data_IF_102543785837
#
_entry.id   IF_102543785837
#
_cell.length_a   1.000
_cell.length_b   1.000
_cell.length_c   1.000
_cell.angle_alpha   90.00
_cell.angle_beta   90.00
_cell.angle_gamma   90.00
#
_symmetry.space_group_name_H-M   'P 1'
#
loop_
_entity.id
_entity.type
_entity.pdbx_description
1 polymer ?
#
# COMPACT_ATOMS: atom_id res chain seq x y z
N UNK A 1 -7.32 -35.99 12.84
CA UNK A 1 -7.30 -35.33 10.72
C UNK A 1 -8.03 -35.12 10.69
N UNK A 2 -9.27 -34.65 10.67
CA UNK A 2 -10.57 -34.23 10.39
C UNK A 2 -10.02 -32.46 10.07
N UNK A 3 -9.53 -31.89 10.91
CA UNK A 3 -9.20 -30.39 11.13
C UNK A 3 -8.66 -30.17 9.72
N UNK A 4 -7.25 -30.87 9.13
CA UNK A 4 -6.96 -29.72 7.97
C UNK A 4 -7.40 -29.71 6.85
N UNK A 5 -8.89 -30.78 6.50
CA UNK A 5 -9.62 -30.84 5.10
C UNK A 5 -10.63 -29.72 5.30
N UNK A 6 -11.12 -29.33 6.23
CA UNK A 6 -12.08 -27.90 6.63
C UNK A 6 -11.41 -26.62 6.43
N UNK A 7 -10.13 -26.52 7.12
CA UNK A 7 -9.32 -25.38 6.31
C UNK A 7 -8.97 -24.55 5.04
N UNK A 8 -8.60 -26.13 4.30
CA UNK A 8 -8.77 -25.72 2.99
C UNK A 8 -9.80 -25.45 2.09
N UNK A 9 -10.92 -25.96 2.67
CA UNK A 9 -12.47 -25.16 1.67
C UNK A 9 -12.87 -24.18 2.50
N UNK A 10 -12.17 -23.33 3.02
CA UNK A 10 -12.11 -21.71 3.02
C UNK A 10 -13.57 -21.33 3.39
N UNK A 11 -13.87 -22.17 4.79
CA UNK A 11 -15.45 -22.25 6.10
C UNK A 11 -16.14 -22.77 4.98
N UNK A 12 -16.06 -23.97 3.83
CA UNK A 12 -17.06 -24.48 3.26
C UNK A 12 -17.52 -25.37 4.92
N UNK A 13 -19.12 -24.93 5.22
CA UNK A 13 -19.17 -25.96 6.21
C UNK A 13 -19.11 -25.44 7.58
N UNK A 14 -18.82 -23.76 8.05
CA UNK A 14 -18.65 -23.23 9.05
C UNK A 14 -20.19 -22.42 8.93
N UNK A 15 -20.91 -22.53 10.18
CA UNK A 15 -22.37 -22.61 10.45
C UNK A 15 -22.72 -20.85 10.48
N UNK A 16 -23.77 -20.55 9.23
CA UNK A 16 -23.56 -19.22 8.95
C UNK A 16 -24.45 -19.21 10.32
N UNK A 17 -24.48 -17.77 10.86
CA UNK A 17 -25.12 -17.26 11.69
C UNK A 17 -26.97 -17.43 11.63
N UNK A 18 -27.18 -17.79 11.52
CA UNK A 18 -28.99 -18.04 12.02
C UNK A 18 -29.46 -16.78 12.84
N UNK A 19 -30.34 -15.53 12.22
CA UNK A 19 -31.05 -15.04 13.05
C UNK A 19 -31.03 -13.25 12.97
N UNK A 20 -29.86 -13.25 12.26
CA UNK A 20 -29.65 -11.57 12.22
C UNK A 20 -29.86 -10.86 11.26
N UNK A 21 -30.75 -11.23 10.31
CA UNK A 21 -31.56 -10.19 8.99
C UNK A 21 -30.74 -9.41 8.33
N UNK A 22 -29.74 -10.10 8.18
CA UNK A 22 -28.60 -9.32 7.35
C UNK A 22 -28.42 -10.12 5.98
N UNK A 23 -28.49 -9.27 4.83
CA UNK A 23 -28.30 -9.80 3.50
C UNK A 23 -26.99 -10.66 3.48
N UNK A 24 -25.46 -10.08 3.99
CA UNK A 24 -24.59 -10.74 4.45
C UNK A 24 -24.32 -12.17 4.63
N UNK A 25 -25.59 -12.47 5.42
CA UNK A 25 -25.70 -13.62 5.99
C UNK A 25 -26.00 -15.11 5.39
N UNK A 26 -25.95 -14.49 3.76
CA UNK A 26 -26.23 -15.72 2.75
C UNK A 26 -24.84 -16.74 2.59
N UNK A 27 -25.49 -18.03 2.93
CA UNK A 27 -24.35 -19.09 2.59
C UNK A 27 -23.29 -18.78 0.94
N UNK A 28 -23.92 -18.55 0.26
CA UNK A 28 -22.64 -18.10 -1.43
C UNK A 28 -22.23 -16.87 -0.89
N UNK A 29 -22.95 -15.31 -0.34
CA UNK A 29 -21.84 -14.58 0.37
C UNK A 29 -20.75 -14.94 1.20
N UNK A 30 -20.94 -15.64 2.43
CA UNK A 30 -20.19 -16.39 3.09
C UNK A 30 -18.92 -16.80 2.48
N UNK A 31 -19.42 -17.84 1.73
CA UNK A 31 -18.34 -18.67 1.25
C UNK A 31 -17.22 -18.24 0.03
N UNK A 32 -18.15 -16.70 -0.30
CA UNK A 32 -17.59 -16.37 -1.75
C UNK A 32 -15.67 -15.17 -1.48
N UNK A 33 -14.67 -16.05 -2.26
CA UNK A 33 -13.72 -15.13 -2.10
C UNK A 33 -13.46 -13.70 -2.63
N UNK A 34 -14.87 -13.45 -3.16
CA UNK A 34 -14.69 -12.08 -3.71
C UNK A 34 -15.03 -10.90 -2.49
N UNK A 35 -14.76 -9.54 -2.90
CA UNK A 35 -14.44 -8.43 -2.07
C UNK A 35 -16.29 -7.86 -2.30
N UNK A 36 -17.54 -8.55 -1.30
CA UNK A 36 -19.16 -8.42 -1.71
C UNK A 36 -19.35 -7.57 -0.57
N UNK A 37 -18.68 -7.19 0.20
CA UNK A 37 -19.45 -6.42 1.73
C UNK A 37 -18.28 -4.67 1.12
N UNK A 38 -19.13 -3.45 1.62
CA UNK A 38 -18.71 -2.08 1.47
C UNK A 38 -18.46 -1.68 0.35
N UNK A 39 -18.61 -2.55 -0.99
CA UNK A 39 -18.41 -1.74 -2.33
C UNK A 39 -19.58 -1.43 -3.43
N UNK A 40 -21.12 -1.40 -2.54
CA UNK A 40 -22.14 -1.61 -3.31
C UNK A 40 -22.57 -2.64 -4.00
N UNK A 41 -21.37 -3.57 -3.78
CA UNK A 41 -22.13 -5.16 -4.35
C UNK A 41 -22.42 -5.54 -6.10
N UNK A 42 -22.47 -4.39 -7.17
CA UNK A 42 -22.70 -4.50 -8.21
C UNK A 42 -21.96 -5.51 -8.86
N UNK A 43 -20.59 -5.55 -8.73
CA UNK A 43 -19.33 -6.06 -9.35
C UNK A 43 -18.05 -6.55 -8.21
N UNK A 44 -18.36 -6.88 -8.18
CA UNK A 44 -17.06 -8.30 -6.59
C UNK A 44 -15.78 -8.66 -7.48
N UNK A 45 -15.84 -8.91 -9.16
CA UNK A 45 -14.90 -9.45 -9.59
C UNK A 45 -13.37 -7.94 -9.60
N UNK A 46 -14.76 -6.99 -10.36
CA UNK A 46 -13.94 -5.22 -10.46
C UNK A 46 -13.31 -5.00 -8.96
N UNK A 47 -13.89 -5.05 -7.78
CA UNK A 47 -13.73 -4.87 -6.57
C UNK A 47 -12.45 -5.28 -6.29
N UNK A 48 -12.14 -6.36 -6.46
CA UNK A 48 -11.17 -7.76 -6.07
C UNK A 48 -10.00 -6.89 -6.95
N UNK A 49 -10.46 -7.10 -8.08
CA UNK A 49 -8.81 -6.78 -8.80
C UNK A 49 -8.49 -5.15 -8.91
N UNK A 50 -9.66 -4.21 -8.04
CA UNK A 50 -9.47 -3.02 -7.64
C UNK A 50 -8.51 -3.14 -6.50
N UNK A 51 -8.54 -3.89 -5.38
CA UNK A 51 -7.34 -4.04 -4.57
C UNK A 51 -6.09 -4.25 -4.76
N UNK A 52 -6.41 -4.92 -5.45
CA UNK A 52 -5.18 -5.80 -5.62
C UNK A 52 -4.11 -5.30 -6.86
N UNK A 53 -4.59 -4.73 -7.80
CA UNK A 53 -4.17 -3.23 -8.51
C UNK A 53 -3.66 -2.25 -7.48
N UNK A 54 -4.30 -1.89 -6.46
CA UNK A 54 -3.72 -0.85 -5.70
C UNK A 54 -2.80 -1.64 -5.26
N UNK A 55 -2.75 -2.61 -4.30
CA UNK A 55 -1.80 -3.14 -3.63
C UNK A 55 -0.40 -3.27 -4.15
N UNK A 56 -0.47 -3.75 -5.12
CA UNK A 56 0.87 -4.30 -5.85
C UNK A 56 1.45 -3.03 -6.50
N UNK A 57 0.54 -1.97 -7.66
CA UNK A 57 0.88 -1.50 -8.15
C UNK A 57 1.44 0.12 -7.12
N UNK A 58 0.57 0.20 -5.74
CA UNK A 58 0.77 1.45 -4.88
C UNK A 58 1.81 0.84 -3.85
N UNK A 59 2.62 -0.84 -4.02
CA UNK A 59 3.46 -0.95 -3.10
C UNK A 59 5.05 -0.57 -3.87
N UNK A 60 4.69 -0.24 -5.04
CA UNK A 60 5.88 0.47 -5.42
C UNK A 60 6.19 1.47 -5.60
N UNK A 61 4.93 2.53 -5.59
CA UNK A 61 4.73 3.67 -5.41
C UNK A 61 5.22 4.14 -4.57
N UNK A 62 4.98 3.95 -3.47
CA UNK A 62 5.05 4.28 -1.66
C UNK A 62 6.56 5.01 -1.22
N UNK A 63 6.86 6.22 -1.01
CA UNK A 63 8.03 6.41 -0.69
C UNK A 63 9.10 6.04 0.27
N UNK A 64 8.31 5.51 1.32
CA UNK A 64 8.90 4.99 2.67
C UNK A 64 9.07 3.24 2.36
N UNK A 65 8.81 2.85 1.29
CA UNK A 65 9.53 1.37 0.86
C UNK A 65 10.57 2.18 0.09
N UNK A 66 10.78 2.68 -1.19
CA UNK A 66 11.76 3.21 -1.52
C UNK A 66 13.17 3.62 -0.77
N UNK A 67 12.67 4.27 -0.11
CA UNK A 67 14.06 4.88 1.31
C UNK A 67 14.57 3.78 1.68
N UNK A 68 14.11 2.72 2.43
CA UNK A 68 14.81 1.62 2.67
C UNK A 68 15.97 0.86 1.85
N UNK A 69 15.92 1.19 0.22
CA UNK A 69 16.84 0.43 -0.63
C UNK A 69 17.81 1.40 -0.90
N UNK A 70 17.70 2.92 -0.64
CA UNK A 70 19.01 3.79 -0.61
C UNK A 70 19.67 3.35 0.80
N UNK A 71 19.56 2.36 1.50
CA UNK A 71 20.25 2.33 3.04
C UNK A 71 21.06 1.22 2.85
N UNK A 72 21.59 1.13 1.68
CA UNK A 72 22.00 -0.70 1.71
C UNK A 72 23.38 0.21 0.68
N UNK A 73 24.59 -0.55 1.03
CA UNK A 73 25.54 -0.23 0.26
C UNK A 73 25.88 -0.35 -1.22
N UNK A 74 25.21 -1.34 -1.53
CA UNK A 74 25.67 -1.57 -2.90
C UNK A 74 24.07 -2.36 -3.27
N UNK A 75 24.23 -2.87 -4.82
CA UNK A 75 22.27 -3.35 -5.03
C UNK A 75 23.40 -5.03 -4.69
N UNK A 76 24.17 -5.66 -4.48
CA UNK A 76 23.89 -6.89 -3.92
C UNK A 76 23.63 -6.79 -2.74
N UNK A 77 24.13 -6.08 -1.71
CA UNK A 77 23.20 -6.13 -0.23
C UNK A 77 21.61 -5.65 -0.33
N UNK A 78 21.73 -4.67 -1.28
CA UNK A 78 20.13 -4.28 -1.71
C UNK A 78 19.17 -5.70 -2.44
N UNK A 79 19.39 -7.09 -2.93
CA UNK A 79 18.63 -7.64 -3.21
C UNK A 79 18.78 -8.74 -2.33
N UNK A 80 20.34 -9.08 -1.20
CA UNK A 80 19.97 -9.79 -0.26
C UNK A 80 19.01 -9.57 1.06
N UNK A 81 19.10 -8.52 1.01
CA UNK A 81 17.91 -7.59 2.22
C UNK A 81 16.68 -7.97 1.09
N UNK A 82 16.52 -7.57 -0.08
CA UNK A 82 15.07 -7.96 -0.16
C UNK A 82 14.13 -9.03 -0.20
N UNK A 83 15.20 -10.17 -0.16
CA UNK A 83 14.87 -11.84 -0.60
C UNK A 83 14.84 -12.15 1.55
N UNK A 84 15.45 -11.23 2.06
CA UNK A 84 14.94 -11.55 3.50
C UNK A 84 14.08 -10.88 3.86
N UNK A 85 13.53 -9.69 3.61
CA UNK A 85 12.38 -8.93 3.82
C UNK A 85 11.15 -9.91 3.05
N UNK A 86 11.14 -10.47 1.52
CA UNK A 86 9.93 -10.88 0.91
C UNK A 86 9.74 -12.29 1.73
N UNK A 87 11.04 -13.16 1.96
CA UNK A 87 10.56 -14.53 3.03
C UNK A 87 10.14 -14.21 4.10
N UNK A 88 10.69 -13.00 5.55
CA UNK A 88 9.83 -12.94 6.85
C UNK A 88 8.47 -12.12 5.98
N UNK A 89 7.73 -12.16 5.45
CA UNK A 89 6.62 -11.33 5.17
C UNK A 89 5.85 -12.00 4.85
N UNK A 90 6.30 -13.20 3.70
CA UNK A 90 5.89 -14.06 3.57
C UNK A 90 5.14 -15.71 4.27
N UNK A 91 6.20 -15.40 5.41
CA UNK A 91 5.67 -16.24 6.57
C UNK A 91 4.90 -15.12 7.39
N UNK A 92 5.66 -14.11 7.02
CA UNK A 92 4.20 -12.97 8.28
C UNK A 92 2.62 -13.43 8.10
N UNK A 93 2.89 -13.11 6.36
CA UNK A 93 1.09 -13.08 5.93
C UNK A 93 0.74 -14.78 6.36
N UNK A 94 1.20 -15.77 6.46
CA UNK A 94 0.47 -16.69 6.66
C UNK A 94 -0.35 -17.12 8.19
N UNK A 95 -0.14 -16.13 9.02
CA UNK A 95 -0.77 -15.76 10.12
C UNK A 95 -1.98 -15.24 9.91
N UNK A 96 -2.13 -13.87 9.55
CA UNK A 96 -3.38 -13.11 9.44
C UNK A 96 -4.48 -14.17 8.43
N UNK A 97 -3.86 -14.72 7.49
CA UNK A 97 -4.62 -15.78 6.90
C UNK A 97 -5.41 -16.96 7.83
N UNK A 98 -4.82 -17.71 8.76
CA UNK A 98 -4.83 -18.46 9.66
C UNK A 98 -5.87 -17.96 10.36
N UNK A 99 -5.14 -16.77 11.36
CA UNK A 99 -6.33 -16.27 11.73
C UNK A 99 -7.57 -15.48 11.59
N UNK A 100 -7.55 -15.27 9.88
CA UNK A 100 -9.17 -15.10 9.51
C UNK A 100 -9.70 -16.67 9.60
N UNK A 101 -9.15 -17.43 9.19
CA UNK A 101 -10.15 -18.62 9.30
C UNK A 101 -10.89 -19.01 10.40
N UNK A 102 -9.36 -18.91 11.54
CA UNK A 102 -10.14 -19.30 13.27
C UNK A 102 -11.41 -18.72 13.13
N UNK A 103 -11.16 -17.05 13.44
CA UNK A 103 -12.19 -16.44 13.67
C UNK A 103 -13.77 -16.68 12.86
N UNK A 104 -13.51 -16.93 11.40
CA UNK A 104 -15.17 -17.39 10.89
C UNK A 104 -15.13 -18.88 11.55
N UNK A 105 -14.64 -19.50 11.88
CA UNK A 105 -14.75 -21.07 12.54
C UNK A 105 -15.43 -20.56 13.96
N UNK A 106 -14.74 -19.80 14.96
CA UNK A 106 -15.01 -19.81 16.51
C UNK A 106 -15.42 -18.19 16.71
N UNK A 107 -15.82 -17.44 16.00
CA UNK A 107 -16.06 -16.36 16.37
C UNK A 107 -17.38 -15.26 15.09
N UNK A 108 -17.63 -16.23 14.64
CA UNK A 108 -18.70 -15.71 13.23
C UNK A 108 -19.29 -14.55 13.13
N UNK A 109 -19.85 -14.22 15.18
CA UNK A 109 -20.90 -12.97 15.24
C UNK A 109 -19.80 -11.87 15.22
N UNK A 110 -18.67 -11.75 15.09
CA UNK A 110 -17.71 -10.75 15.36
C UNK A 110 -17.46 -10.26 14.66
N UNK A 111 -17.77 -11.15 13.12
CA UNK A 111 -17.81 -10.53 11.38
C UNK A 111 -19.20 -9.51 11.27
N UNK A 112 -20.26 -9.36 12.37
CA UNK A 112 -21.62 -9.44 11.77
C UNK A 112 -21.53 -7.98 13.09
N UNK A 113 -21.08 -8.01 13.72
CA UNK A 113 -20.78 -6.75 15.20
C UNK A 113 -20.23 -5.89 14.35
N UNK A 114 -20.66 -4.87 13.67
CA UNK A 114 -19.65 -3.90 12.83
C UNK A 114 -18.52 -3.33 13.16
N UNK A 115 -17.49 -4.44 14.24
CA UNK A 115 -16.10 -3.90 14.22
C UNK A 115 -14.91 -5.11 13.57
N UNK A 116 -15.08 -5.07 12.22
CA UNK A 116 -14.26 -6.66 11.76
C UNK A 116 -12.84 -6.46 11.99
N UNK A 117 -12.29 -5.09 12.29
CA UNK A 117 -10.77 -4.48 12.46
C UNK A 117 -10.63 -4.78 13.76
N UNK A 118 -11.32 -5.29 14.99
CA UNK A 118 -10.62 -6.00 15.79
C UNK A 118 -10.75 -6.94 16.28
N UNK A 119 -11.36 -8.13 15.20
CA UNK A 119 -11.23 -9.61 14.86
C UNK A 119 -9.82 -10.31 15.85
N UNK A 120 -8.48 -9.84 15.48
CA UNK A 120 -7.24 -10.27 15.67
C UNK A 120 -7.28 -10.14 17.00
N UNK A 121 -7.72 -8.57 17.99
CA UNK A 121 -7.60 -8.60 19.07
C UNK A 121 -8.09 -9.34 19.99
N UNK A 122 -9.17 -9.61 19.65
CA UNK A 122 -10.71 -10.38 20.28
C UNK A 122 -10.55 -11.75 20.31
N UNK A 123 -10.04 -12.63 19.14
CA UNK A 123 -9.53 -13.91 19.19
C UNK A 123 -9.28 -14.54 20.11
N UNK A 124 -7.66 -13.83 21.05
CA UNK A 124 -7.21 -15.11 21.76
C UNK A 124 -7.70 -15.05 23.04
N UNK A 125 -8.84 -14.39 23.89
CA UNK A 125 -9.41 -14.47 24.46
C UNK A 125 -10.92 -15.53 24.74
N UNK A 126 -11.07 -15.51 23.34
CA UNK A 126 -12.16 -16.43 22.86
C UNK A 126 -11.60 -17.99 22.43
N UNK A 127 -10.50 -17.82 22.30
CA UNK A 127 -9.86 -19.23 21.60
C UNK A 127 -9.25 -19.90 22.98
N UNK A 128 -8.65 -19.24 24.15
CA UNK A 128 -8.15 -19.35 25.63
C UNK A 128 -8.86 -18.55 26.76
N UNK A 129 -9.56 -19.94 27.43
CA UNK A 129 -10.20 -19.16 28.54
C UNK A 129 -8.72 -18.70 29.88
N UNK A 130 -9.04 -17.63 30.67
CA UNK A 130 -8.70 -17.17 31.84
C UNK A 130 -7.45 -16.71 31.40
N UNK A 131 -6.57 -16.56 32.34
CA UNK A 131 -5.27 -15.37 32.27
C UNK A 131 -5.06 -15.66 31.19
N UNK A 132 -4.30 -16.37 30.51
CA UNK A 132 -3.54 -17.06 29.35
C UNK A 132 -3.72 -16.46 28.04
N UNK A 133 -5.45 -16.34 27.83
CA UNK A 133 -5.98 -15.42 26.79
C UNK A 133 -5.79 -13.46 26.85
N UNK A 134 -5.49 -13.67 27.78
CA UNK A 134 -5.96 -12.17 28.11
C UNK A 134 -4.68 -11.74 27.86
N UNK A 135 -3.29 -12.54 28.25
CA UNK A 135 -2.42 -12.16 28.34
C UNK A 135 -1.61 -12.22 27.31
N UNK A 136 -2.05 -13.06 26.19
CA UNK A 136 -2.77 -13.44 24.66
C UNK A 136 -2.82 -11.95 24.08
N UNK A 137 -4.02 -11.40 24.44
CA UNK A 137 -4.51 -10.52 23.97
C UNK A 137 -3.61 -9.38 23.85
N UNK A 138 -3.40 -8.67 25.04
CA UNK A 138 -2.72 -7.89 25.82
C UNK A 138 -1.09 -8.09 24.91
N UNK A 139 -0.71 -9.29 24.61
CA UNK A 139 0.93 -9.01 23.64
C UNK A 139 0.39 -8.63 22.51
N UNK A 140 -0.86 -9.20 21.78
CA UNK A 140 -0.99 -8.77 20.43
C UNK A 140 -1.70 -7.12 19.82
N UNK A 141 -2.34 -7.08 21.72
CA UNK A 141 -1.95 -5.39 21.19
C UNK A 141 -1.16 -4.41 21.34
N UNK A 142 -0.02 -4.97 22.22
CA UNK A 142 1.06 -3.99 22.67
C UNK A 142 1.77 -4.23 21.26
N UNK A 143 1.96 -5.27 20.30
CA UNK A 143 2.44 -5.77 19.45
C UNK A 143 1.81 -4.62 17.63
N UNK A 144 0.23 -4.77 18.25
CA UNK A 144 -0.12 -4.01 17.21
C UNK A 144 0.11 -1.98 17.42
N UNK A 145 0.28 -2.31 18.54
CA UNK A 145 0.42 -0.34 18.84
C UNK A 145 2.05 -0.08 18.18
N UNK A 146 2.85 -0.69 18.12
CA UNK A 146 4.20 -1.16 18.21
C UNK A 146 4.60 -0.76 16.90
N UNK A 147 3.51 -2.02 15.84
CA UNK A 147 3.87 -1.32 14.63
C UNK A 147 3.12 -0.19 14.22
N UNK A 148 2.11 0.36 14.67
CA UNK A 148 1.14 1.34 14.44
C UNK A 148 2.26 2.68 14.37
N UNK A 149 3.02 2.88 15.83
CA UNK A 149 3.83 3.79 16.30
C UNK A 149 4.94 3.71 14.88
N UNK A 150 5.30 2.85 14.58
CA UNK A 150 6.71 2.67 13.79
C UNK A 150 6.52 3.04 12.09
N UNK A 151 5.26 2.60 11.57
CA UNK A 151 4.53 3.03 10.70
C UNK A 151 4.34 4.95 10.62
N UNK A 152 3.34 5.41 11.76
CA UNK A 152 3.26 6.36 11.99
C UNK A 152 4.79 7.54 12.01
N UNK A 153 5.72 7.07 12.36
CA UNK A 153 7.11 7.78 12.40
C UNK A 153 7.63 7.38 11.55
N UNK A 154 7.60 6.43 10.61
CA UNK A 154 8.16 6.64 9.83
C UNK A 154 7.86 7.29 8.11
N UNK A 155 6.31 7.40 7.82
CA UNK A 155 5.96 8.41 7.65
C UNK A 155 6.23 9.62 7.75
N UNK A 156 5.70 10.45 8.91
CA UNK A 156 6.05 11.87 9.24
C UNK A 156 7.12 12.00 8.76
N UNK A 157 8.10 11.27 9.26
CA UNK A 157 9.13 11.58 8.80
C UNK A 157 9.81 11.75 7.50
N UNK A 158 9.08 10.78 6.50
CA UNK A 158 9.38 11.10 5.18
C UNK A 158 8.48 12.40 4.89
N UNK A 159 7.60 12.57 5.03
CA UNK A 159 6.91 13.64 4.48
C UNK A 159 6.89 14.80 5.23
N UNK A 160 7.91 15.18 6.86
CA UNK A 160 9.08 16.25 7.19
C UNK A 160 9.70 16.39 7.14
N UNK A 161 10.88 15.62 6.09
CA UNK A 161 12.05 15.59 5.17
C UNK A 161 11.55 16.22 3.36
N UNK A 162 10.95 15.65 3.20
CA UNK A 162 10.22 16.42 2.04
C UNK A 162 10.16 17.93 1.78
N UNK A 163 8.92 17.97 3.37
CA UNK A 163 8.34 19.36 3.46
C UNK A 163 9.96 20.46 3.52
N UNK A 164 10.27 19.74 4.54
CA UNK A 164 11.36 20.92 5.09
C UNK A 164 12.44 21.09 4.48
N UNK A 165 12.98 20.27 3.29
CA UNK A 165 14.34 19.90 2.46
C UNK A 165 13.89 20.62 1.15
N UNK A 166 12.79 19.94 0.56
CA UNK A 166 12.36 20.28 -0.78
C UNK A 166 11.61 21.38 -1.28
N UNK A 167 10.85 21.96 -0.21
CA UNK A 167 9.94 22.81 0.14
C UNK A 167 10.80 24.11 0.60
N UNK A 168 11.20 24.00 1.95
CA UNK A 168 11.02 25.10 2.43
C UNK A 168 12.40 25.44 2.75
N UNK A 169 13.46 24.66 2.31
CA UNK A 169 15.02 24.45 2.33
C UNK A 169 15.52 24.86 3.65
N UNK A 170 15.23 24.13 4.72
CA UNK A 170 15.47 24.64 6.18
C UNK A 170 16.32 24.07 6.75
N UNK A 171 16.52 24.23 7.61
CA UNK A 171 17.59 23.20 8.62
C UNK A 171 16.55 22.41 9.61
N UNK A 172 17.47 21.75 10.53
CA UNK A 172 16.64 20.65 12.20
C UNK A 172 15.76 21.82 12.30
N UNK A 173 15.51 22.63 12.15
CA UNK A 173 14.34 23.33 13.09
C UNK A 173 12.81 23.46 12.34
N UNK A 174 13.42 24.18 11.02
CA UNK A 174 11.93 23.25 9.75
C UNK A 174 11.58 22.57 9.87
N UNK A 175 12.56 21.38 9.87
CA UNK A 175 12.04 19.95 10.02
C UNK A 175 11.24 19.67 11.00
N UNK A 176 11.58 20.11 12.24
CA UNK A 176 10.54 19.71 13.17
C UNK A 176 9.14 20.11 13.51
N UNK A 177 9.41 21.92 12.86
CA UNK A 177 8.04 22.24 12.47
C UNK A 177 7.25 21.72 11.56
N UNK A 178 7.94 21.09 10.13
CA UNK A 178 6.86 20.38 9.33
C UNK A 178 6.50 19.06 9.84
N UNK A 179 7.22 18.50 11.13
CA UNK A 179 6.77 17.28 11.72
C UNK A 179 5.38 17.39 12.49
N UNK A 180 5.42 18.71 13.30
CA UNK A 180 4.59 18.74 14.10
C UNK A 180 3.47 19.24 13.06
N UNK A 181 3.65 19.91 12.08
CA UNK A 181 2.52 19.94 11.02
C UNK A 181 2.05 19.20 10.55
N UNK A 182 2.82 18.14 9.71
CA UNK A 182 2.13 17.65 9.30
C UNK A 182 1.48 16.62 10.11
N UNK A 183 2.34 16.31 11.21
CA UNK A 183 1.25 15.05 12.00
C UNK A 183 -0.11 15.74 12.85
N UNK A 184 -0.01 17.17 12.74
CA UNK A 184 -1.77 17.63 13.06
C UNK A 184 -2.74 17.33 12.45
N UNK A 185 -2.11 17.50 10.65
CA UNK A 185 -3.09 18.05 9.64
C UNK A 185 -3.53 16.23 9.78
N UNK A 186 -2.20 15.16 9.61
CA UNK A 186 -2.67 14.18 9.37
C UNK A 186 -4.09 13.27 10.48
N UNK A 187 -3.58 14.40 12.26
CA UNK A 187 -4.91 14.05 13.27
C UNK A 187 -6.41 14.59 12.88
N UNK A 188 -6.07 15.66 12.38
CA UNK A 188 -7.25 16.61 12.00
C UNK A 188 -7.84 15.79 10.92
N UNK A 189 -6.96 14.93 10.16
CA UNK A 189 -7.83 14.28 8.86
C UNK A 189 -8.49 13.16 9.40
N UNK A 190 -8.00 12.21 9.85
CA UNK A 190 -8.14 11.16 10.66
C UNK A 190 -10.19 11.08 11.33
N UNK A 191 -10.03 12.25 12.05
CA UNK A 191 -11.34 12.46 12.51
C UNK A 191 -12.33 11.64 11.62
N UNK A 192 -12.71 12.26 10.52
CA UNK A 192 -14.12 12.20 10.00
C UNK A 192 -13.66 10.52 8.81
N UNK A 193 -12.92 10.08 9.17
CA UNK A 193 -12.41 8.78 8.41
C UNK A 193 -13.11 7.62 9.22
N UNK A 194 -12.94 8.05 10.56
CA UNK A 194 -13.65 6.55 11.95
C UNK A 194 -14.58 5.90 11.45
N UNK A 195 -15.55 6.23 10.42
CA UNK A 195 -16.65 5.46 9.83
C UNK A 195 -15.90 4.65 8.77
N UNK A 196 -14.91 4.58 8.22
CA UNK A 196 -14.61 3.59 7.20
C UNK A 196 -13.55 2.47 8.01
N UNK A 197 -13.51 1.35 7.28
CA UNK A 197 -12.68 0.20 7.48
C UNK A 197 -11.05 0.52 7.18
N UNK A 198 -10.54 -0.30 8.31
CA UNK A 198 -9.14 0.27 8.25
C UNK A 198 -8.25 -0.10 6.63
N UNK A 199 -9.06 -1.42 6.12
CA UNK A 199 -8.69 -1.88 4.53
C UNK A 199 -8.83 -1.34 3.87
N UNK A 200 -10.36 -0.59 3.71
CA UNK A 200 -10.33 0.60 2.81
C UNK A 200 -9.73 1.51 2.66
N UNK A 201 -9.41 2.47 3.86
CA UNK A 201 -8.27 3.86 4.16
C UNK A 201 -7.01 3.64 3.70
N UNK A 202 -6.60 2.19 3.81
CA UNK A 202 -4.89 1.21 3.59
C UNK A 202 -4.95 1.37 2.02
N UNK A 203 -6.33 0.77 1.57
CA UNK A 203 -6.29 0.34 0.13
C UNK A 203 -6.29 1.84 -0.82
N UNK A 204 -7.25 3.10 -0.17
CA UNK A 204 -7.14 4.65 -0.84
C UNK A 204 -5.66 5.16 -1.09
N UNK A 205 -5.03 4.56 0.38
CA UNK A 205 -3.79 5.25 0.53
C UNK A 205 -2.35 4.22 -1.07
N UNK A 206 -3.05 3.19 -0.95
CA UNK A 206 -1.87 2.29 -1.94
C UNK A 206 -2.65 2.55 -3.41
N UNK A 207 -4.02 2.70 -3.69
CA UNK A 207 -4.46 3.40 -4.85
C UNK A 207 -3.72 4.68 -5.51
N UNK A 208 -3.61 5.99 -4.39
CA UNK A 208 -3.28 7.27 -4.61
C UNK A 208 -2.00 7.00 -5.46
N UNK A 209 -1.04 5.54 -4.30
CA UNK A 209 0.63 5.88 -4.55
C UNK A 209 0.45 5.48 -6.05
N UNK A 210 -0.04 4.23 -5.99
CA UNK A 210 -0.27 3.48 -7.54
C UNK A 210 -0.22 3.94 -8.49
N UNK A 211 -1.41 5.01 -8.60
CA UNK A 211 -2.08 6.00 -9.63
C UNK A 211 -1.03 7.59 -9.96
N UNK A 212 0.14 7.41 -8.84
CA UNK A 212 0.96 9.20 -9.18
C UNK A 212 2.11 8.36 -9.44
N UNK A 213 2.67 7.71 -8.29
CA UNK A 213 4.41 7.67 -8.05
C UNK A 213 4.78 6.41 -9.03
N UNK A 214 3.98 5.20 -9.22
CA UNK A 214 4.20 3.50 -9.96
C UNK A 214 4.41 4.23 -11.36
N UNK A 215 3.29 5.01 -12.06
CA UNK A 215 3.67 4.97 -13.36
C UNK A 215 5.31 5.98 -13.54
N UNK A 216 5.26 6.98 -12.76
CA UNK A 216 6.34 7.72 -12.72
C UNK A 216 7.81 6.73 -12.58
N UNK A 217 7.77 6.20 -11.56
CA UNK A 217 8.97 5.14 -11.30
C UNK A 217 9.22 3.80 -12.67
N UNK A 218 8.08 3.42 -13.09
CA UNK A 218 7.98 2.59 -13.63
C UNK A 218 8.78 2.91 -15.49
N UNK A 219 8.21 4.22 -15.51
CA UNK A 219 8.58 4.82 -16.61
C UNK A 219 9.96 5.29 -16.71
N UNK A 220 10.34 6.14 -15.54
CA UNK A 220 11.64 6.34 -15.72
C UNK A 220 12.14 5.38 -15.47
N UNK A 221 12.22 4.02 -14.86
CA UNK A 221 13.67 3.27 -15.00
C UNK A 221 13.41 2.55 -16.35
N UNK A 222 12.79 1.99 -17.02
CA UNK A 222 12.00 1.80 -18.30
C UNK A 222 11.79 2.27 -19.82
N UNK A 223 11.71 3.44 -19.35
CA UNK A 223 11.17 4.45 -20.60
C UNK A 223 12.30 5.66 -21.22
N UNK A 224 13.00 5.56 -21.79
CA UNK A 224 14.24 6.90 -21.88
C UNK A 224 12.91 8.05 -22.65
N UNK A 225 12.20 7.93 -23.23
CA UNK A 225 11.25 9.19 -23.65
C UNK A 225 10.01 10.08 -22.67
N UNK A 226 10.57 9.74 -21.13
CA UNK A 226 9.88 10.51 -20.14
C UNK A 226 10.54 11.92 -20.03
N UNK A 227 9.70 13.03 -20.20
CA UNK A 227 10.12 13.74 -19.95
C UNK A 227 9.26 14.60 -19.05
N UNK A 228 9.70 15.96 -18.27
CA UNK A 228 9.47 16.04 -16.69
C UNK A 228 8.06 16.63 -16.90
N UNK A 229 7.42 17.38 -18.49
CA UNK A 229 5.73 17.53 -18.35
C UNK A 229 4.96 16.12 -18.14
N UNK A 230 5.24 15.26 -18.98
CA UNK A 230 4.59 13.66 -19.16
C UNK A 230 4.33 13.42 -17.67
N UNK A 231 5.99 13.81 -16.70
CA UNK A 231 5.81 12.50 -15.62
C UNK A 231 4.79 13.75 -14.28
N UNK A 232 5.17 15.13 -14.36
CA UNK A 232 3.93 16.02 -13.91
C UNK A 232 2.67 16.16 -13.99
N UNK A 233 2.51 16.21 -15.50
CA UNK A 233 0.58 15.68 -15.80
C UNK A 233 0.33 14.38 -15.61
N UNK A 234 0.79 13.12 -15.47
CA UNK A 234 0.48 11.91 -15.16
C UNK A 234 0.37 11.84 -13.75
N UNK A 235 1.06 11.66 -12.89
CA UNK A 235 1.23 12.79 -11.11
C UNK A 235 -0.15 13.00 -10.86
N UNK A 236 -0.52 14.32 -11.36
CA UNK A 236 -1.44 15.45 -11.02
C UNK A 236 -2.73 14.47 -11.62
N UNK A 237 -2.81 14.39 -12.99
CA UNK A 237 -4.13 13.74 -13.60
C UNK A 237 -4.19 12.92 -13.21
N UNK A 238 -3.40 11.41 -12.54
CA UNK A 238 -3.27 9.80 -12.31
C UNK A 238 -4.18 9.82 -10.53
N UNK A 239 -3.11 10.70 -9.55
CA UNK A 239 -3.43 11.35 -8.70
C UNK A 239 -4.41 11.52 -7.98
N UNK A 240 -4.53 13.19 -8.94
CA UNK A 240 -5.60 13.97 -8.58
C UNK A 240 -6.82 13.25 -9.26
N UNK A 241 -6.88 12.09 -9.78
CA UNK A 241 -8.81 11.66 -10.39
C UNK A 241 -8.88 10.22 -9.19
N UNK A 242 -7.97 10.23 -8.55
CA UNK A 242 -7.81 8.88 -7.58
C UNK A 242 -8.63 9.69 -6.37
N UNK A 243 -7.76 10.78 -5.95
CA UNK A 243 -7.48 11.14 -4.59
C UNK A 243 -9.61 12.12 -4.93
N UNK A 244 -9.61 12.80 -6.25
CA UNK A 244 -11.38 13.18 -6.27
C UNK A 244 -11.96 11.71 -6.01
N UNK A 245 -11.98 10.79 -6.88
CA UNK A 245 -12.91 9.93 -6.47
C UNK A 245 -12.96 9.16 -5.04
N UNK A 246 -11.97 9.04 -4.14
CA UNK A 246 -12.21 8.87 -3.16
C UNK A 246 -12.55 9.22 -2.39
N UNK A 247 -12.46 10.87 -2.54
CA UNK A 247 -13.37 12.47 -1.70
C UNK A 247 -15.06 12.28 -1.86
N UNK A 248 -15.22 11.66 -3.60
CA UNK A 248 -16.53 11.77 -3.95
C UNK A 248 -17.15 10.49 -3.22
N UNK A 249 -16.56 9.43 -3.03
CA UNK A 249 -16.69 8.37 -1.93
C UNK A 249 -17.30 8.61 -0.87
N UNK A 250 -16.22 8.91 -0.34
CA UNK A 250 -16.04 9.98 1.18
C UNK A 250 -17.71 10.88 1.32
N UNK A 251 -18.18 11.15 0.18
CA UNK A 251 -19.46 12.58 0.54
C UNK A 251 -20.69 11.33 -0.26
N UNK A 252 -20.90 10.39 -0.46
CA UNK A 252 -21.48 9.27 -1.08
C UNK A 252 -21.61 9.43 -1.99
N UNK A 253 -21.22 10.36 -3.28
CA UNK A 253 -21.73 10.31 -4.39
C UNK A 253 -22.44 9.70 -5.22
N UNK A 254 -21.47 8.17 -4.88
CA UNK A 254 -22.26 7.18 -5.63
C UNK A 254 -22.87 6.01 -5.15
N UNK A 255 -23.54 5.74 -4.52
CA UNK A 255 -24.79 4.77 -3.48
C UNK A 255 -24.61 3.21 -3.81
N UNK A 256 -24.58 3.15 -5.51
CA UNK A 256 -25.50 1.99 -5.84
C UNK A 256 -24.42 1.48 -7.29
N UNK A 257 -24.04 0.49 -7.92
CA UNK A 257 -23.72 0.07 -9.43
C UNK A 257 -22.26 -0.21 -9.79
N UNK A 258 -22.30 0.50 -11.10
CA UNK A 258 -21.05 0.69 -11.62
C UNK A 258 -20.10 1.64 -10.50
N UNK A 259 -20.65 3.18 -10.86
CA UNK A 259 -20.25 4.44 -10.26
C UNK A 259 -19.95 4.26 -8.68
N UNK A 260 -20.44 3.36 -7.84
CA UNK A 260 -20.37 3.38 -6.33
C UNK A 260 -18.82 1.84 -6.51
N UNK A 261 -18.71 1.10 -7.30
CA UNK A 261 -17.25 0.08 -7.56
C UNK A 261 -16.13 0.86 -8.03
N UNK A 262 -16.81 1.62 -8.94
CA UNK A 262 -15.52 2.23 -9.99
C UNK A 262 -14.61 3.45 -8.59
N UNK A 263 -15.73 4.66 -7.99
CA UNK A 263 -14.92 5.25 -7.01
C UNK A 263 -14.62 4.75 -6.06
N UNK A 264 -15.17 3.85 -5.31
CA UNK A 264 -14.76 2.94 -4.03
C UNK A 264 -13.19 2.26 -4.49
N UNK A 265 -13.08 1.89 -5.74
CA UNK A 265 -11.41 1.20 -6.24
C UNK A 265 -10.83 1.75 -6.98
N UNK A 266 -11.05 3.14 -6.95
CA UNK A 266 -10.45 3.98 -8.25
C UNK A 266 -9.12 3.65 -9.02
N UNK A 267 -7.99 2.68 -8.43
CA UNK A 267 -6.72 2.10 -8.98
C UNK A 267 -7.53 1.43 -9.99
N UNK A 268 -8.51 0.56 -10.67
CA UNK A 268 -8.52 -0.03 -11.70
C UNK A 268 -8.79 0.99 -13.08
N UNK A 269 -8.98 2.09 -12.55
CA UNK A 269 -9.06 3.12 -14.23
C UNK A 269 -7.81 4.21 -13.50
N UNK A 270 -7.75 4.52 -12.96
CA UNK A 270 -6.57 5.74 -12.24
C UNK A 270 -5.51 5.20 -12.35
N UNK A 271 -5.00 4.00 -12.46
CA UNK A 271 -3.60 3.40 -12.96
C UNK A 271 -3.57 3.98 -14.57
N UNK A 272 -4.06 3.16 -15.20
CA UNK A 272 -4.15 3.14 -16.52
C UNK A 272 -3.61 4.22 -16.92
N UNK A 273 -4.57 5.11 -16.60
CA UNK A 273 -4.92 6.51 -16.92
C UNK A 273 -3.73 7.37 -17.02
N UNK A 274 -2.95 6.97 -15.56
CA UNK A 274 -1.70 7.59 -15.25
C UNK A 274 -1.00 7.60 -16.13
N UNK A 275 -0.61 6.16 -16.75
CA UNK A 275 0.43 5.94 -18.13
C UNK A 275 0.22 5.95 -18.93
N UNK A 276 -1.07 6.13 -19.80
CA UNK A 276 -1.71 7.01 -20.78
C UNK A 276 -0.77 8.56 -21.20
N UNK A 277 -1.48 8.90 -20.26
CA UNK A 277 -0.96 10.53 -19.60
C UNK A 277 -0.07 10.43 -19.51
N UNK A 278 0.82 9.82 -19.07
CA UNK A 278 2.45 9.89 -18.81
C UNK A 278 3.24 10.03 -19.89
N UNK A 279 2.27 8.99 -20.88
CA UNK A 279 3.11 8.46 -21.88
C UNK A 279 2.68 9.43 -23.18
N UNK A 280 1.68 9.72 -23.54
CA UNK A 280 1.08 10.47 -24.13
C UNK A 280 1.74 11.85 -24.20
N UNK A 281 1.97 12.16 -22.96
CA UNK A 281 2.38 14.16 -22.36
C UNK A 281 3.77 14.08 -22.66
N UNK A 282 4.29 12.45 -22.68
CA UNK A 282 6.07 12.63 -22.87
C UNK A 282 6.17 12.85 -24.40
N UNK A 283 4.96 12.08 -25.12
CA UNK A 283 5.39 11.90 -26.55
C UNK A 283 5.36 12.98 -27.09
N UNK A 284 4.19 13.66 -26.67
CA UNK A 284 3.96 15.32 -27.45
C UNK A 284 4.90 16.35 -26.91
N UNK A 285 5.93 15.96 -25.99
CA UNK A 285 6.44 17.08 -25.50
C UNK A 285 8.14 16.22 -25.79
N UNK A 286 8.27 15.52 -26.65
CA UNK A 286 9.86 14.81 -26.67
C UNK A 286 10.89 16.05 -27.10
N UNK A 287 10.99 16.74 -27.27
CA UNK A 287 12.06 17.94 -27.38
C UNK A 287 12.28 18.33 -25.64
N UNK A 288 11.81 18.11 -24.61
CA UNK A 288 11.88 17.92 -23.52
C UNK A 288 12.18 17.08 -22.83
N UNK A 289 12.98 16.31 -23.47
CA UNK A 289 13.97 14.50 -23.22
C UNK A 289 15.42 15.69 -23.16
N UNK A 290 15.51 15.02 -21.58
CA UNK A 290 17.22 15.30 -21.29
C UNK A 290 18.31 15.27 -21.99
N UNK A 291 19.25 15.58 -22.64
CA UNK A 291 20.12 15.03 -23.44
C UNK A 291 21.11 14.05 -22.96
N UNK A 292 21.15 13.77 -21.42
CA UNK A 292 22.07 12.77 -20.91
C UNK A 292 21.52 11.61 -20.57
N UNK A 293 20.16 11.27 -20.60
CA UNK A 293 19.25 10.40 -20.42
C UNK A 293 19.59 9.02 -20.72
N UNK A 294 20.25 8.74 -22.33
CA UNK A 294 20.67 7.90 -22.26
C UNK A 294 21.71 7.24 -21.70
N UNK A 295 22.78 8.24 -21.44
CA UNK A 295 24.31 7.76 -20.40
C UNK A 295 23.38 7.48 -18.93
N UNK A 296 22.67 7.96 -18.29
CA UNK A 296 22.20 7.83 -17.12
C UNK A 296 21.49 6.21 -17.20
N UNK A 297 20.31 6.23 -18.05
CA UNK A 297 19.76 4.42 -18.36
C UNK A 297 20.78 3.66 -18.55
N UNK A 298 21.98 4.03 -19.19
CA UNK A 298 22.87 2.94 -19.03
C UNK A 298 23.51 2.51 -18.12
N UNK A 299 23.79 4.13 -17.43
CA UNK A 299 24.73 3.45 -16.37
C UNK A 299 23.65 2.64 -15.14
N UNK A 300 21.97 3.05 -14.95
CA UNK A 300 21.24 2.12 -14.13
C UNK A 300 21.40 0.88 -14.87
N UNK A 301 21.35 0.41 -15.69
CA UNK A 301 20.96 -0.98 -16.14
C UNK A 301 22.35 -1.70 -16.77
N UNK A 302 23.97 -1.16 -16.98
CA UNK A 302 25.01 -1.54 -16.59
C UNK A 302 25.25 -2.42 -15.15
N UNK A 303 25.87 -4.28 -15.28
CA UNK A 303 26.58 -4.44 -13.97
C UNK A 303 27.57 -3.89 -13.24
N UNK A 304 27.37 -4.10 -11.73
CA UNK A 304 27.97 -3.20 -11.07
C UNK A 304 29.73 -3.37 -11.23
N UNK A 305 30.05 -4.79 -11.48
CA UNK A 305 31.35 -5.25 -11.93
C UNK A 305 31.56 -4.33 -13.08
N UNK A 306 30.99 -4.39 -14.16
CA UNK A 306 31.61 -3.22 -14.95
C UNK A 306 31.51 -1.66 -15.04
N UNK A 307 30.75 -1.06 -13.76
CA UNK A 307 30.86 0.29 -13.49
C UNK A 307 32.13 0.26 -12.69
N UNK A 308 32.50 -0.65 -11.49
CA UNK A 308 33.66 -0.52 -10.73
C UNK A 308 35.07 -0.46 -11.54
N UNK A 309 35.24 -1.50 -12.37
CA UNK A 309 36.57 -1.29 -13.23
C UNK A 309 36.24 -0.22 -13.95
N UNK A 310 35.31 0.39 -14.76
CA UNK A 310 35.64 1.84 -15.26
C UNK A 310 36.04 2.72 -14.53
N UNK A 311 35.42 2.81 -13.06
CA UNK A 311 35.56 4.10 -12.20
C UNK A 311 37.12 3.61 -11.47
N UNK A 312 37.43 2.59 -11.70
CA UNK A 312 39.36 2.04 -11.24
C UNK A 312 40.00 2.39 -11.90
N UNK A 313 39.53 2.05 -13.17
CA UNK A 313 40.24 2.31 -14.44
C UNK A 313 40.98 4.04 -14.79
N UNK A 314 39.56 4.68 -14.00
CA UNK A 314 40.06 6.18 -14.02
C UNK A 314 40.82 7.12 -12.85
N UNK A 315 40.75 6.53 -11.83
CA UNK A 315 41.23 6.98 -10.89
C UNK A 315 42.92 7.57 -11.24
N UNK A 316 43.18 8.54 -10.88
CA UNK A 316 44.37 8.87 -11.00
C UNK A 316 45.44 8.41 -10.74
N UNK A 317 46.56 7.80 -10.90
CA UNK A 317 48.14 7.09 -9.96
C UNK A 317 47.75 8.20 -8.99
N UNK A 318 47.91 7.50 -7.61
CA UNK A 318 48.21 8.50 -6.93
C UNK A 318 50.08 8.83 -7.08
N UNK A 319 50.76 9.87 -7.13
CA UNK A 319 51.45 10.78 -7.49
C UNK A 319 52.21 10.21 -5.91
N UNK A 320 53.35 9.48 -6.01
CA UNK A 320 54.25 9.00 -5.51
C UNK A 320 54.99 10.54 -4.94
N UNK A 321 54.73 11.32 -3.47
CA UNK A 321 55.59 12.17 -3.33
C UNK A 321 57.11 11.63 -2.36
#
# INVERSE_FOLDING_TARGET
MAGAGAVLRFGAGAPVPTGLGIAQASPAMWDSPFLTAGTGGAHPLVATYGVIIATLFGAIGLPHILVRFYTNPDGEAARRTTLIVVLLLSTFYLFPAVLAVLARLRAPELYLTSDPDSVVLSLPPLLLAGRAGMLLAALVAAGAFAAFLSTSSGLLVSVAGALSHDIMRGGVGTFRLCAVLAGAVATLAALPVDRFSLGLLVGWAFAIAASSFCPLIVLGIWWRRLTWIGATAGVVVGGGACFCAIVATMFGAAAHGWGATLLGQPAVWTVPLAFVVMIVMSLLTSRAVPPHVELVMLRMHLPEGLIRRTYAARRPKPQQY
#
